data_IF_193957097508
#
_entry.id   IF_193957097508
#
_cell.length_a   1.000
_cell.length_b   1.000
_cell.length_c   1.000
_cell.angle_alpha   90.00
_cell.angle_beta   90.00
_cell.angle_gamma   90.00
#
_symmetry.space_group_name_H-M   'P 1'
#
loop_
_entity.id
_entity.type
_entity.pdbx_description
1 polymer ?
#
# COMPACT_ATOMS: atom_id res chain seq x y z
N UNK A 1 7.87 17.34 -22.89
CA UNK A 1 7.22 16.94 -21.82
C UNK A 1 8.48 15.67 -21.25
N UNK A 2 9.07 15.96 -19.66
CA UNK A 2 9.34 15.37 -18.94
C UNK A 2 9.37 14.04 -18.53
N UNK A 3 9.85 12.57 -18.21
CA UNK A 3 8.81 11.92 -17.26
C UNK A 3 8.41 12.39 -16.23
N UNK A 4 8.74 13.45 -15.45
CA UNK A 4 8.43 13.42 -14.19
C UNK A 4 6.97 14.07 -14.36
N UNK A 5 7.17 15.37 -15.76
CA UNK A 5 5.55 15.87 -16.14
C UNK A 5 4.60 14.81 -16.58
N UNK A 6 4.84 14.00 -17.54
CA UNK A 6 3.85 12.25 -17.07
C UNK A 6 3.35 11.98 -15.96
N UNK A 7 4.36 11.56 -15.02
CA UNK A 7 3.85 11.07 -13.85
C UNK A 7 2.77 12.01 -12.92
N UNK A 8 3.08 13.15 -13.24
CA UNK A 8 2.80 14.14 -12.23
C UNK A 8 0.81 14.18 -13.11
N UNK A 9 1.12 14.07 -14.15
CA UNK A 9 -0.22 14.62 -15.05
C UNK A 9 -0.89 13.10 -14.96
N UNK A 10 -0.37 11.68 -15.26
CA UNK A 10 -0.62 10.88 -14.74
C UNK A 10 -1.54 10.39 -13.43
N UNK A 11 -0.65 10.77 -11.93
CA UNK A 11 -1.30 11.16 -11.15
C UNK A 11 -2.81 11.93 -10.71
N UNK A 12 -2.40 13.40 -10.99
CA UNK A 12 -3.31 14.44 -11.56
C UNK A 12 -4.83 13.83 -11.62
N UNK A 13 -4.59 13.24 -13.04
CA UNK A 13 -5.47 12.23 -14.07
C UNK A 13 -6.17 10.97 -13.33
N UNK A 14 -5.71 10.43 -12.81
CA UNK A 14 -5.94 9.20 -12.36
C UNK A 14 -6.48 9.46 -10.47
N UNK A 15 -6.20 10.60 -10.04
CA UNK A 15 -6.27 10.65 -8.43
C UNK A 15 -7.62 11.68 -7.93
N UNK A 16 -7.31 12.91 -9.50
CA UNK A 16 -8.49 13.54 -9.05
C UNK A 16 -9.52 13.38 -8.61
N UNK A 17 -10.75 14.15 -7.91
CA UNK A 17 -12.06 14.02 -7.69
C UNK A 17 -12.58 12.64 -6.97
N UNK A 18 -11.35 11.81 -6.75
CA UNK A 18 -11.55 10.54 -6.06
C UNK A 18 -11.51 11.00 -4.42
N UNK A 19 -12.55 10.49 -3.56
CA UNK A 19 -12.74 10.98 -1.98
C UNK A 19 -11.60 9.13 -1.60
N UNK A 20 -10.15 9.87 -1.60
CA UNK A 20 -9.18 9.30 -1.43
C UNK A 20 -8.59 9.69 0.03
N UNK A 21 -8.17 8.87 1.20
CA UNK A 21 -7.44 9.21 1.71
C UNK A 21 -6.19 9.94 1.87
N UNK A 22 -5.52 11.20 2.41
CA UNK A 22 -4.73 11.97 2.47
C UNK A 22 -3.38 11.07 2.24
N UNK A 23 -2.52 11.29 1.31
CA UNK A 23 -1.10 10.46 1.28
C UNK A 23 -0.64 11.55 2.47
N UNK A 24 0.53 10.56 3.48
CA UNK A 24 1.44 11.29 3.89
C UNK A 24 2.73 11.12 3.78
N UNK A 25 2.84 10.66 1.94
CA UNK A 25 4.05 10.95 1.08
C UNK A 25 3.53 10.15 -0.70
N UNK A 26 4.23 11.32 -1.25
CA UNK A 26 3.84 10.76 -2.56
C UNK A 26 5.34 10.69 -3.26
N UNK A 27 6.02 10.19 -3.78
CA UNK A 27 7.19 9.92 -4.94
C UNK A 27 6.86 9.06 -6.03
N UNK A 28 7.91 10.38 -7.06
CA UNK A 28 7.62 10.29 -8.39
C UNK A 28 8.54 9.47 -8.90
N UNK A 29 9.32 8.47 -9.74
CA UNK A 29 10.38 7.67 -10.11
C UNK A 29 10.51 7.78 -11.21
N UNK A 30 11.04 9.12 -11.60
CA UNK A 30 11.58 9.09 -13.13
C UNK A 30 12.03 7.14 -13.61
N UNK A 31 13.24 6.81 -12.95
CA UNK A 31 13.19 5.27 -13.59
C UNK A 31 13.11 4.34 -12.22
N UNK A 32 11.88 3.40 -12.23
CA UNK A 32 11.33 2.48 -13.10
C UNK A 32 9.99 3.53 -13.76
N UNK A 33 10.20 4.53 -13.99
CA UNK A 33 8.55 4.94 -14.27
C UNK A 33 7.59 4.43 -13.40
N UNK A 34 7.22 4.90 -12.04
CA UNK A 34 6.65 4.55 -10.99
C UNK A 34 6.54 5.32 -10.39
N UNK A 35 4.84 5.52 -9.34
CA UNK A 35 4.33 6.54 -8.57
C UNK A 35 4.28 6.10 -7.45
N UNK A 36 4.55 6.27 -6.29
CA UNK A 36 4.99 5.82 -4.47
C UNK A 36 3.87 6.53 -3.72
N UNK A 37 2.73 5.80 -3.37
CA UNK A 37 1.84 6.80 -2.49
C UNK A 37 2.10 5.93 -1.06
N UNK A 38 2.23 6.28 -0.06
CA UNK A 38 1.75 6.14 1.26
C UNK A 38 0.42 7.03 1.76
N UNK A 39 -0.46 6.02 2.09
CA UNK A 39 -1.51 6.98 2.77
C UNK A 39 -1.28 6.74 4.20
N UNK A 40 -1.94 8.30 4.91
CA UNK A 40 -1.64 8.51 6.07
C UNK A 40 -2.99 7.77 7.18
N UNK A 41 -2.23 7.40 8.25
CA UNK A 41 -2.95 7.32 9.03
C UNK A 41 -2.88 7.25 10.66
N UNK A 42 -3.61 6.95 11.54
CA UNK A 42 -3.56 7.13 13.05
C UNK A 42 -3.38 5.67 13.89
N UNK A 43 -3.68 4.52 13.05
CA UNK A 43 -3.91 3.29 13.67
C UNK A 43 -3.55 2.39 12.75
N UNK A 44 -3.57 1.02 12.84
CA UNK A 44 -3.47 -0.15 12.05
C UNK A 44 -4.61 -0.43 11.10
N UNK A 45 -5.59 -0.65 11.82
CA UNK A 45 -6.69 -0.86 10.96
C UNK A 45 -6.99 -0.05 9.77
N UNK A 46 -6.89 1.36 10.44
CA UNK A 46 -7.17 2.35 9.19
C UNK A 46 -6.15 2.22 7.93
N UNK A 47 -4.51 1.95 9.09
CA UNK A 47 -3.57 2.19 7.80
C UNK A 47 -4.09 1.20 6.61
N UNK A 48 -4.70 -0.31 6.73
CA UNK A 48 -4.46 -1.28 6.19
C UNK A 48 -5.69 -0.92 5.42
N UNK A 49 -6.85 -0.75 5.83
CA UNK A 49 -8.38 0.18 4.63
C UNK A 49 -7.78 1.33 3.85
N UNK A 50 -6.64 1.99 4.58
CA UNK A 50 -6.14 3.29 3.58
C UNK A 50 -5.67 2.92 2.26
N UNK A 51 -4.45 1.88 2.77
CA UNK A 51 -3.81 0.94 1.44
C UNK A 51 -4.83 0.48 0.22
N UNK A 52 -6.22 -0.43 1.12
CA UNK A 52 -7.13 -0.97 0.76
C UNK A 52 -7.99 -0.24 -0.31
N UNK A 53 -7.65 0.89 0.11
CA UNK A 53 -8.92 2.49 -0.58
C UNK A 53 -8.23 2.70 -1.85
N UNK A 54 -7.06 3.34 -1.62
CA UNK A 54 -5.90 3.46 -2.99
C UNK A 54 -5.54 2.01 -3.94
N UNK A 55 -5.43 0.60 -3.26
CA UNK A 55 -5.13 0.20 -4.39
C UNK A 55 -6.62 -0.45 -4.99
N UNK A 56 -7.75 -0.31 -4.64
CA UNK A 56 -8.72 -0.71 -5.50
C UNK A 56 -9.42 0.12 -6.78
N UNK A 57 -8.23 1.27 -6.11
CA UNK A 57 -8.13 2.72 -7.75
C UNK A 57 -7.25 1.84 -9.18
N UNK A 58 -6.67 0.73 -8.87
CA UNK A 58 -5.68 0.18 -9.82
C UNK A 58 -6.43 -0.70 -10.46
N UNK A 59 -5.36 -1.26 -11.63
CA UNK A 59 -5.97 -2.13 -12.43
C UNK A 59 -4.39 -3.17 -12.01
N UNK A 60 -5.19 -4.61 -12.23
CA UNK A 60 -4.10 -5.59 -12.10
C UNK A 60 -3.04 -5.90 -10.69
N UNK A 61 -3.94 -5.39 -9.56
CA UNK A 61 -3.23 -5.54 -8.12
C UNK A 61 -2.64 -6.80 -7.84
N UNK A 62 -1.22 -6.35 -8.02
CA UNK A 62 -0.79 -7.83 -7.18
C UNK A 62 -0.06 -6.62 -5.15
N UNK A 63 0.34 -7.58 -4.95
CA UNK A 63 0.99 -7.38 -3.31
C UNK A 63 2.09 -8.61 -2.85
N UNK A 64 3.29 -7.66 -1.93
CA UNK A 64 3.87 -8.06 -0.96
C UNK A 64 3.64 -7.49 0.25
N UNK A 65 4.16 -8.73 1.19
CA UNK A 65 4.21 -8.16 2.52
C UNK A 65 5.38 -8.78 2.98
N UNK A 66 6.09 -8.00 4.19
CA UNK A 66 7.72 -8.80 4.57
C UNK A 66 8.00 -8.46 5.55
N UNK A 67 8.58 -8.83 6.78
CA UNK A 67 8.45 -8.66 7.83
C UNK A 67 10.20 -7.81 7.43
N UNK A 68 10.76 -6.69 8.10
CA UNK A 68 11.91 -5.98 8.01
C UNK A 68 12.98 -6.97 9.06
N UNK A 69 14.41 -6.95 8.24
CA UNK A 69 15.25 -7.54 9.06
C UNK A 69 15.61 -6.35 10.08
N UNK A 70 15.80 -6.76 11.52
CA UNK A 70 15.93 -6.04 12.33
C UNK A 70 15.20 -5.20 12.84
N UNK A 71 13.63 -5.03 12.35
CA UNK A 71 12.95 -4.43 12.56
C UNK A 71 11.25 -4.80 13.08
N UNK A 72 10.59 -4.49 13.81
CA UNK A 72 9.47 -5.42 14.05
C UNK A 72 8.27 -4.83 13.57
N UNK A 73 8.47 -4.83 12.41
CA UNK A 73 7.27 -3.98 11.35
C UNK A 73 6.72 -4.79 9.81
N UNK A 74 5.80 -5.65 10.42
CA UNK A 74 4.78 -5.90 8.63
C UNK A 74 4.86 -4.61 7.86
N UNK A 75 5.51 -4.48 6.47
CA UNK A 75 5.26 -3.67 5.32
C UNK A 75 4.31 -4.55 3.92
N UNK A 76 3.53 -3.84 3.79
CA UNK A 76 3.08 -4.13 3.09
C UNK A 76 2.69 -3.28 1.15
N UNK A 77 3.03 -4.13 0.18
CA UNK A 77 3.16 -3.16 -0.83
C UNK A 77 1.98 -3.55 -1.97
N UNK A 78 1.31 -2.97 -2.11
CA UNK A 78 0.16 -3.34 -3.45
C UNK A 78 0.53 -2.47 -4.86
N UNK A 79 1.02 -2.55 -5.75
CA UNK A 79 1.07 -2.75 -6.54
C UNK A 79 -0.07 -2.83 -7.79
N UNK A 80 -0.22 -1.93 -8.67
CA UNK A 80 -0.56 -2.10 -9.76
C UNK A 80 -1.05 -0.88 -11.00
N UNK A 81 -1.71 -1.00 -11.80
CA UNK A 81 -1.45 0.61 -12.72
C UNK A 81 -2.78 1.42 -12.95
N UNK A 82 -2.77 2.39 -13.52
CA UNK A 82 -3.83 3.35 -13.33
C UNK A 82 -4.31 3.16 -14.73
N UNK A 83 -5.65 3.88 -15.09
CA UNK A 83 -6.11 3.44 -16.46
C UNK A 83 -4.80 3.93 -17.39
N UNK A 84 -4.55 4.63 -17.20
CA UNK A 84 -3.12 5.66 -18.66
C UNK A 84 -2.04 4.52 -18.53
N UNK A 85 -2.01 3.53 -17.64
CA UNK A 85 -1.09 2.18 -17.50
C UNK A 85 0.24 2.53 -16.64
N UNK A 86 0.14 3.81 -16.34
CA UNK A 86 1.54 4.22 -15.13
C UNK A 86 1.24 3.55 -14.10
N UNK A 87 2.55 2.96 -13.74
CA UNK A 87 2.98 2.32 -12.72
C UNK A 87 2.53 2.79 -11.23
N UNK A 88 2.04 2.12 -10.01
CA UNK A 88 1.85 2.70 -9.34
C UNK A 88 1.94 1.54 -7.57
N UNK A 89 2.75 2.01 -6.86
CA UNK A 89 3.01 0.98 -5.65
C UNK A 89 1.79 1.81 -4.46
N UNK A 90 1.14 1.95 -3.88
CA UNK A 90 0.58 1.60 -2.44
C UNK A 90 1.35 0.84 -1.52
N UNK A 91 1.83 2.23 -0.44
CA UNK A 91 2.34 1.15 0.26
C UNK A 91 2.38 1.72 1.99
N UNK A 92 2.99 0.91 2.60
CA UNK A 92 2.58 0.91 4.58
C UNK A 92 3.03 -0.08 5.04
N UNK A 93 2.91 0.62 6.54
CA UNK A 93 3.74 -0.77 7.53
C UNK A 93 3.41 -0.86 8.59
N UNK A 94 3.12 -1.52 9.62
CA UNK A 94 2.42 -1.64 11.02
C UNK A 94 3.15 -2.71 11.65
N UNK A 95 3.23 -2.63 13.16
CA UNK A 95 3.65 -3.12 13.73
C UNK A 95 3.67 -4.81 13.99
N UNK A 96 4.75 -5.11 13.82
CA UNK A 96 4.54 -7.35 13.72
C UNK A 96 3.69 -7.85 15.14
N UNK A 97 4.23 -7.41 15.90
CA UNK A 97 3.13 -7.64 17.33
C UNK A 97 1.77 -7.67 16.81
N UNK A 98 1.32 -6.39 16.77
CA UNK A 98 0.03 -6.88 16.22
C UNK A 98 -0.74 -7.24 15.44
N UNK A 99 0.54 -8.16 14.92
CA UNK A 99 -0.45 -9.40 13.85
C UNK A 99 0.23 -10.35 14.12
N UNK A 100 1.18 -10.65 15.41
CA UNK A 100 1.70 -12.04 15.72
C UNK A 100 0.30 -13.26 15.82
N UNK A 101 0.58 -14.40 15.62
CA UNK A 101 0.16 -15.29 15.07
C UNK A 101 -1.31 -15.48 13.67
N UNK A 102 -1.50 -13.96 13.10
CA UNK A 102 -2.03 -13.81 11.73
C UNK A 102 -1.01 -14.30 11.14
N UNK A 103 -0.05 -13.44 11.42
CA UNK A 103 0.87 -13.39 9.53
C UNK A 103 2.43 -13.99 10.63
N UNK A 104 3.01 -15.22 9.41
CA UNK A 104 4.14 -15.72 9.66
C UNK A 104 5.28 -15.48 8.94
N UNK A 105 6.08 -14.77 9.15
CA UNK A 105 6.98 -14.08 8.81
C UNK A 105 8.02 -14.28 9.64
N UNK A 106 8.99 -14.70 9.31
CA UNK A 106 10.47 -14.47 9.94
C UNK A 106 10.99 -13.28 9.59
N UNK A 107 11.98 -12.56 10.46
CA UNK A 107 12.13 -11.62 9.92
C UNK A 107 13.42 -11.16 8.49
N UNK A 108 13.11 -10.56 7.82
CA UNK A 108 13.65 -11.17 6.44
C UNK A 108 12.88 -12.09 5.15
N UNK A 109 12.12 -12.29 6.09
CA UNK A 109 10.87 -13.33 4.86
C UNK A 109 9.92 -12.31 4.48
N UNK A 110 9.56 -12.43 3.57
CA UNK A 110 8.69 -12.26 2.65
C UNK A 110 7.68 -12.95 1.69
N UNK A 111 6.18 -12.57 1.75
CA UNK A 111 5.55 -13.55 0.42
C UNK A 111 4.90 -12.59 -0.44
N UNK A 112 3.70 -13.60 -1.34
CA UNK A 112 3.18 -12.23 -1.98
C UNK A 112 1.63 -11.84 -0.93
N UNK A 113 0.88 -11.31 -1.34
CA UNK A 113 -0.09 -10.81 -0.50
C UNK A 113 -1.36 -10.65 -1.84
N UNK A 114 -2.57 -10.59 -1.57
CA UNK A 114 -3.88 -10.60 -2.25
C UNK A 114 -4.60 -9.21 -1.61
N UNK A 115 -5.09 -8.10 -2.03
CA UNK A 115 -6.32 -6.83 -1.48
C UNK A 115 -7.10 -7.81 -0.43
N UNK A 116 -7.38 -9.06 -0.82
CA UNK A 116 -8.78 -9.73 0.50
C UNK A 116 -8.18 -10.04 1.56
N UNK A 117 -6.50 -10.62 1.23
CA UNK A 117 -5.27 -11.41 2.64
C UNK A 117 -5.53 -9.85 3.28
N UNK A 118 -5.23 -8.80 2.44
CA UNK A 118 -5.52 -7.42 3.47
C UNK A 118 -6.20 -6.67 4.17
N UNK A 119 -7.49 -7.43 3.52
CA UNK A 119 -9.14 -7.04 4.13
C UNK A 119 -9.07 -7.76 4.90
N UNK A 120 -8.71 -8.99 4.87
CA UNK A 120 -8.99 -10.12 6.04
C UNK A 120 -8.23 -9.75 7.25
N UNK A 121 -6.99 -9.41 6.91
CA UNK A 121 -6.09 -8.83 8.26
C UNK A 121 -6.75 -7.50 9.07
N UNK A 122 -7.23 -7.00 8.34
CA UNK A 122 -7.62 -5.68 9.03
C UNK A 122 -9.26 -5.88 9.52
N UNK A 123 -9.73 -7.07 9.09
CA UNK A 123 -11.03 -7.35 10.04
C UNK A 123 -10.66 -7.77 11.42
N UNK A 124 -9.68 -9.26 11.17
CA UNK A 124 -9.30 -9.58 12.12
C UNK A 124 -8.59 -8.93 13.37
N UNK A 125 -7.86 -7.87 13.47
CA UNK A 125 -7.63 -6.99 13.57
C UNK A 125 -8.47 -5.82 14.56
N UNK A 126 -9.50 -5.49 13.23
CA UNK A 126 -10.72 -4.94 13.89
C UNK A 126 -11.58 -6.07 15.39
N UNK A 127 -11.87 -6.98 15.18
CA UNK A 127 -12.22 -8.23 16.17
C UNK A 127 -11.33 -8.11 17.38
N UNK A 128 -10.33 -7.92 17.02
CA UNK A 128 -9.43 -8.64 18.90
C UNK A 128 -9.20 -6.86 19.35
N UNK A 129 -9.39 -5.69 18.73
CA UNK A 129 -9.57 -4.50 19.29
C UNK A 129 -10.80 -3.86 20.19
N UNK A 130 -11.78 -5.33 19.63
CA UNK A 130 -13.19 -4.42 20.42
C UNK A 130 -13.54 -5.64 21.75
#
# INVERSE_FOLDING_TARGET
>A
MSTLDKLMNAYRSHFAGRDLPEPSSVNFHVAPDRIDVQPFSTDDVTHLVNLLRWAQTLNGVTGRQWRTPGSDSLHIHLSGRTDSGTNVTVYGGIPYPHVDGLVRLAPGESESVTPDEVYLLADLLQQDAA
#
